data_IF_908609057874
#
_entry.id   IF_908609057874
#
_cell.length_a   1.000
_cell.length_b   1.000
_cell.length_c   1.000
_cell.angle_alpha   90.00
_cell.angle_beta   90.00
_cell.angle_gamma   90.00
#
_symmetry.space_group_name_H-M   'P 1'
#
loop_
_entity.id
_entity.type
_entity.pdbx_description
1 polymer ?
#
# COMPACT_ATOMS: atom_id res chain seq x y z
N UNK A 1 24.41 9.59 -3.32
CA UNK A 1 25.06 7.68 -3.18
C UNK A 1 25.75 7.00 -2.45
N UNK A 2 26.10 7.86 -1.20
CA UNK A 2 25.98 7.73 0.27
C UNK A 2 25.21 6.94 1.35
N UNK A 3 23.44 7.64 0.64
CA UNK A 3 22.61 6.74 1.39
C UNK A 3 22.57 5.22 0.86
N UNK A 4 22.96 5.31 -0.18
CA UNK A 4 22.72 3.90 -1.03
C UNK A 4 23.71 2.72 -0.43
N UNK A 5 24.88 3.56 -0.12
CA UNK A 5 26.70 2.70 0.60
C UNK A 5 25.45 3.02 1.78
N UNK A 6 25.24 3.33 2.40
CA UNK A 6 24.48 3.23 4.24
C UNK A 6 23.17 1.99 3.93
N UNK A 7 22.94 1.67 3.18
CA UNK A 7 22.01 0.53 2.92
C UNK A 7 20.56 1.19 3.06
N UNK A 8 20.62 2.27 2.70
CA UNK A 8 18.92 2.68 3.31
C UNK A 8 17.54 1.94 2.34
N UNK A 9 16.90 1.58 2.91
CA UNK A 9 15.95 0.81 2.57
C UNK A 9 15.41 1.34 0.90
N UNK A 10 15.08 0.56 0.24
CA UNK A 10 14.68 1.03 -0.97
C UNK A 10 13.23 1.29 -0.96
N UNK A 11 12.75 2.25 -1.05
CA UNK A 11 10.54 2.60 -0.83
C UNK A 11 9.98 1.34 -1.63
N UNK A 12 8.91 1.63 -0.91
CA UNK A 12 7.48 0.26 -0.65
C UNK A 12 7.42 0.52 -2.87
N UNK A 13 7.34 -0.84 -3.18
CA UNK A 13 6.51 -0.85 -4.40
C UNK A 13 5.15 -0.78 -4.24
N UNK A 14 4.44 -0.09 -5.47
CA UNK A 14 3.28 -0.20 -5.77
C UNK A 14 2.95 -1.25 -6.36
N UNK A 15 1.44 -1.59 -5.82
CA UNK A 15 0.47 -2.72 -7.32
C UNK A 15 0.95 -2.92 -8.45
N UNK A 16 0.64 -1.49 -8.37
CA UNK A 16 1.33 -1.50 -10.37
C UNK A 16 2.65 -1.74 -10.41
N UNK A 17 3.73 -1.35 -9.64
CA UNK A 17 5.10 -1.10 -9.80
C UNK A 17 5.59 -2.61 -9.75
N UNK A 18 4.44 -3.61 -8.99
CA UNK A 18 5.07 -4.81 -9.01
C UNK A 18 4.61 -5.36 -10.21
N UNK A 19 3.45 -5.41 -10.85
CA UNK A 19 2.86 -6.14 -12.04
C UNK A 19 3.65 -5.40 -13.24
N UNK A 20 4.12 -4.49 -13.14
CA UNK A 20 5.24 -3.67 -14.05
C UNK A 20 6.55 -4.60 -14.31
N UNK A 21 6.54 -5.23 -12.91
CA UNK A 21 8.22 -5.74 -12.84
C UNK A 21 7.84 -6.60 -13.66
N UNK A 22 6.31 -7.57 -13.11
CA UNK A 22 6.44 -9.06 -13.43
C UNK A 22 6.40 -9.32 -15.38
N UNK A 23 4.86 -8.02 -15.63
CA UNK A 23 4.83 -8.28 -17.35
C UNK A 23 5.81 -7.22 -17.98
N UNK A 24 6.71 -6.63 -17.57
CA UNK A 24 7.56 -6.12 -18.45
C UNK A 24 8.34 -6.81 -19.48
N UNK A 25 9.15 -8.05 -18.98
CA UNK A 25 9.74 -8.96 -19.95
C UNK A 25 8.84 -9.58 -20.86
N UNK A 26 7.84 -9.63 -21.07
CA UNK A 26 7.00 -10.38 -21.46
C UNK A 26 6.61 -9.66 -23.38
N UNK A 27 6.73 -8.68 -22.78
CA UNK A 27 6.57 -7.62 -24.46
C UNK A 27 8.07 -7.38 -25.19
N UNK A 28 8.13 -8.03 -25.95
CA UNK A 28 9.33 -8.46 -27.12
C UNK A 28 9.50 -7.48 -28.02
N UNK A 29 10.23 -6.28 -28.55
CA UNK A 29 10.17 -5.32 -29.48
C UNK A 29 9.65 -4.39 -29.54
N UNK A 30 9.09 -4.12 -28.28
CA UNK A 30 8.51 -2.46 -28.29
C UNK A 30 9.93 -1.59 -27.39
N UNK A 31 9.54 -0.46 -28.11
CA UNK A 31 10.65 0.60 -27.05
C UNK A 31 9.96 0.66 -25.47
N UNK A 32 10.72 0.89 -24.55
CA UNK A 32 10.51 0.86 -23.17
C UNK A 32 9.38 1.69 -22.56
N UNK A 33 9.24 2.96 -23.16
CA UNK A 33 8.20 3.93 -22.89
C UNK A 33 7.25 3.85 -23.66
N UNK A 34 7.02 2.79 -25.11
CA UNK A 34 5.57 2.28 -25.03
C UNK A 34 5.02 1.11 -24.67
N UNK A 35 5.80 0.11 -24.26
CA UNK A 35 5.22 -0.91 -23.51
C UNK A 35 4.97 -0.75 -21.94
N UNK A 36 5.35 0.61 -21.11
CA UNK A 36 4.89 1.04 -20.00
C UNK A 36 3.47 1.73 -20.53
N UNK A 37 3.58 2.31 -21.42
CA UNK A 37 2.22 2.88 -22.10
C UNK A 37 1.17 1.70 -21.61
N UNK A 38 1.55 0.46 -22.67
CA UNK A 38 0.50 -0.43 -22.61
C UNK A 38 0.31 -1.52 -21.29
N UNK A 39 0.98 -1.60 -20.32
CA UNK A 39 1.21 -1.77 -19.11
C UNK A 39 0.52 -1.16 -18.21
N UNK A 40 0.03 -0.12 -18.72
CA UNK A 40 -0.64 1.53 -17.74
C UNK A 40 -2.10 0.89 -18.34
N UNK A 41 -2.72 1.21 -19.61
CA UNK A 41 -3.33 0.76 -20.16
C UNK A 41 -4.58 -1.01 -19.61
N UNK A 42 -3.45 -1.51 -19.75
CA UNK A 42 -3.73 -2.87 -19.57
C UNK A 42 -4.36 -2.56 -17.55
N UNK A 43 -3.28 -2.51 -17.23
CA UNK A 43 -3.71 -2.05 -15.78
C UNK A 43 -5.07 -1.52 -15.44
N UNK A 44 -5.62 -0.60 -15.96
CA UNK A 44 -6.60 0.01 -15.90
C UNK A 44 -7.95 -0.45 -15.53
N UNK A 45 -7.76 -1.81 -17.25
CA UNK A 45 -8.75 -2.48 -17.61
C UNK A 45 -8.96 -3.68 -16.54
N UNK A 46 -7.49 -3.99 -15.96
CA UNK A 46 -7.91 -5.36 -14.90
C UNK A 46 -9.04 -4.90 -13.86
N UNK A 47 -9.79 -5.99 -13.51
CA UNK A 47 -10.71 -5.96 -12.50
C UNK A 47 -10.09 -6.05 -10.97
N UNK A 48 -10.99 -5.39 -10.13
CA UNK A 48 -10.56 -5.40 -8.63
C UNK A 48 -10.21 -6.65 -8.27
N UNK A 49 -10.57 -8.05 -8.81
CA UNK A 49 -10.10 -9.02 -7.96
C UNK A 49 -9.21 -9.22 -8.96
N UNK A 50 -8.56 -9.33 -10.22
CA UNK A 50 -7.15 -9.06 -10.78
C UNK A 50 -6.23 -8.22 -10.07
N UNK A 51 -6.68 -7.16 -9.36
CA UNK A 51 -5.41 -6.50 -8.88
C UNK A 51 -5.49 -6.66 -7.25
N UNK A 52 -6.06 -7.59 -6.77
CA UNK A 52 -6.31 -7.86 -5.52
C UNK A 52 -4.59 -8.41 -5.27
N UNK A 53 -4.13 -9.58 -5.85
CA UNK A 53 -2.84 -10.06 -5.37
C UNK A 53 -1.73 -9.16 -5.75
N UNK A 54 -1.81 -7.87 -6.19
CA UNK A 54 -0.71 -6.97 -6.55
C UNK A 54 -0.96 -5.99 -5.21
N UNK A 55 -1.82 -5.80 -4.71
CA UNK A 55 -2.76 -4.84 -3.89
C UNK A 55 -1.83 -5.39 -2.55
N UNK A 56 -1.74 -6.65 -2.31
CA UNK A 56 -1.42 -7.52 -0.61
C UNK A 56 -0.14 -7.56 -1.04
N UNK A 57 0.62 -7.82 -2.05
CA UNK A 57 1.95 -7.93 -2.20
C UNK A 57 2.69 -5.92 -2.30
N UNK A 58 1.78 -5.23 -2.07
CA UNK A 58 2.27 -3.70 -1.99
C UNK A 58 2.05 -3.48 -0.69
N UNK A 59 0.93 -3.86 0.34
CA UNK A 59 0.85 -3.73 1.43
C UNK A 59 2.26 -4.79 2.63
N UNK A 60 2.62 -5.87 1.67
CA UNK A 60 3.62 -6.58 2.58
C UNK A 60 4.73 -5.80 2.64
N UNK A 61 4.77 -5.17 0.69
CA UNK A 61 6.31 -4.38 0.89
C UNK A 61 6.33 -3.18 1.55
N UNK A 62 4.93 -2.85 1.71
CA UNK A 62 4.98 -1.72 2.82
C UNK A 62 5.22 -1.79 4.27
N UNK A 63 4.98 -3.26 4.49
CA UNK A 63 5.24 -3.61 6.01
C UNK A 63 6.95 -3.62 6.28
N UNK A 64 7.10 -4.63 5.15
CA UNK A 64 9.06 -4.45 5.23
C UNK A 64 9.49 -3.51 5.17
N UNK A 65 9.33 -2.52 4.55
CA UNK A 65 9.89 -1.23 4.47
C UNK A 65 10.06 -0.19 5.30
N UNK A 66 8.94 -0.30 6.08
CA UNK A 66 8.61 -0.20 7.54
C UNK A 66 9.75 -0.52 8.65
N UNK A 67 9.67 -1.93 8.69
CA UNK A 67 10.28 -2.98 9.59
C UNK A 67 11.75 -2.53 8.57
N UNK A 68 12.46 -2.59 7.55
CA UNK A 68 14.20 -2.22 7.81
C UNK A 68 14.50 -0.65 7.66
N UNK A 69 13.61 0.34 7.52
CA UNK A 69 13.47 1.49 7.91
C UNK A 69 13.68 1.87 9.24
N UNK A 70 12.90 1.19 10.60
CA UNK A 70 13.33 1.13 11.49
C UNK A 70 14.63 0.68 12.30
N UNK A 71 15.04 -0.14 11.60
CA UNK A 71 16.41 -0.63 11.51
C UNK A 71 17.23 0.17 11.01
N UNK A 72 17.51 0.09 10.09
CA UNK A 72 18.33 1.26 9.50
C UNK A 72 18.24 2.91 10.37
N UNK A 73 16.89 3.58 10.75
CA UNK A 73 17.10 4.51 11.64
C UNK A 73 17.70 4.31 12.72
N UNK A 74 17.64 3.08 13.42
CA UNK A 74 18.39 2.50 14.44
C UNK A 74 19.84 3.09 14.56
N UNK A 75 20.47 1.93 13.46
CA UNK A 75 21.50 1.93 12.88
C UNK A 75 22.52 3.38 13.01
N UNK A 76 21.62 4.08 11.71
CA UNK A 76 21.97 5.85 11.93
C UNK A 76 21.96 6.65 13.18
N UNK A 77 20.91 6.04 14.30
CA UNK A 77 21.34 6.62 15.47
C UNK A 77 22.88 6.32 16.55
N UNK A 78 22.54 4.77 16.19
CA UNK A 78 24.32 4.37 17.03
C UNK A 78 25.66 5.26 16.40
N UNK A 79 25.71 5.27 14.92
CA UNK A 79 26.56 6.18 13.91
C UNK A 79 26.93 7.42 14.31
N UNK A 80 25.41 7.57 15.20
CA UNK A 80 26.08 9.79 15.62
C UNK A 80 25.20 10.62 14.11
N UNK A 81 24.48 9.53 13.18
CA UNK A 81 24.05 9.94 11.85
C UNK A 81 22.31 10.53 12.02
N UNK A 82 22.35 11.12 13.05
CA UNK A 82 20.65 11.33 13.24
C UNK A 82 20.41 12.38 12.21
N UNK A 83 21.05 13.35 11.40
CA UNK A 83 20.62 14.02 10.35
C UNK A 83 20.10 13.14 9.15
N UNK A 84 20.26 11.61 9.24
CA UNK A 84 19.71 11.08 8.20
C UNK A 84 18.36 10.40 8.34
N UNK A 85 17.91 10.39 9.53
CA UNK A 85 16.74 9.71 10.16
C UNK A 85 15.46 10.69 9.87
N UNK A 86 14.48 10.10 9.76
CA UNK A 86 13.08 10.80 9.21
C UNK A 86 12.88 11.35 10.19
N UNK A 87 12.49 12.92 10.23
CA UNK A 87 12.12 13.59 11.52
C UNK A 87 10.50 13.48 11.52
N UNK A 88 10.27 13.16 12.25
CA UNK A 88 9.09 12.11 13.70
C UNK A 88 7.90 13.17 12.98
N UNK A 89 8.06 14.22 12.93
CA UNK A 89 7.13 15.20 12.71
C UNK A 89 6.52 15.63 11.34
N UNK A 90 6.76 14.50 10.06
CA UNK A 90 6.34 14.73 8.88
C UNK A 90 5.62 13.69 8.00
N UNK A 91 4.70 13.38 9.16
CA UNK A 91 3.71 12.40 8.19
C UNK A 91 1.80 12.91 8.64
N UNK A 92 1.36 13.65 8.27
CA UNK A 92 -0.34 13.74 7.85
C UNK A 92 -0.39 12.87 6.48
N UNK A 93 -0.04 12.16 6.36
CA UNK A 93 -0.55 11.79 4.65
C UNK A 93 -2.60 11.51 4.74
N UNK A 94 -2.35 12.80 3.92
CA UNK A 94 -3.89 12.95 3.72
C UNK A 94 -4.60 11.51 2.74
N UNK A 95 -5.74 10.93 3.34
CA UNK A 95 -6.46 10.31 2.83
C UNK A 95 -6.53 10.64 1.63
N UNK A 96 -6.10 10.26 0.31
CA UNK A 96 -6.58 9.84 -1.07
C UNK A 96 -7.67 8.83 -0.54
N UNK A 97 -9.23 9.53 -1.20
CA UNK A 97 -10.44 9.31 -1.31
C UNK A 97 -11.00 7.88 -2.53
N UNK A 98 -10.24 6.92 -2.23
CA UNK A 98 -10.58 5.70 -2.66
C UNK A 98 -10.79 4.49 -1.85
N UNK A 99 -11.53 4.87 -0.94
CA UNK A 99 -12.04 3.59 -0.59
C UNK A 99 -12.87 4.07 1.02
N UNK A 100 -14.24 4.45 0.59
CA UNK A 100 -15.14 5.05 0.99
C UNK A 100 -16.71 3.89 0.78
N UNK A 101 -16.29 3.09 -0.06
CA UNK A 101 -17.45 2.66 -0.29
C UNK A 101 -17.87 1.11 0.82
N UNK A 102 -16.61 0.75 0.88
CA UNK A 102 -16.65 -0.59 1.51
C UNK A 102 -16.97 -0.10 3.28
N UNK A 103 -17.55 0.84 3.60
CA UNK A 103 -17.59 1.27 5.09
C UNK A 103 -19.19 1.45 5.43
N UNK A 104 -20.08 1.34 4.54
CA UNK A 104 -21.33 2.04 4.33
C UNK A 104 -22.03 0.11 4.91
N UNK A 105 -21.54 -0.69 4.27
CA UNK A 105 -22.21 -2.07 3.98
C UNK A 105 -22.22 -2.42 6.03
N UNK A 106 -21.08 -2.22 6.37
CA UNK A 106 -20.48 -2.91 7.84
C UNK A 106 -21.36 -1.81 8.86
N UNK A 107 -21.29 -0.81 8.77
CA UNK A 107 -22.33 -0.57 9.64
C UNK A 107 -23.81 0.06 9.56
N UNK A 108 -24.29 -0.53 8.61
CA UNK A 108 -25.86 -0.88 8.53
C UNK A 108 -26.20 -2.51 9.04
N UNK A 109 -25.21 -3.32 8.77
CA UNK A 109 -25.63 -4.53 9.23
C UNK A 109 -25.78 -4.84 11.13
N UNK A 110 -24.62 -4.01 11.85
CA UNK A 110 -24.56 -3.59 13.14
C UNK A 110 -26.03 -3.31 13.62
N UNK A 111 -26.55 -1.92 13.00
CA UNK A 111 -27.68 -1.25 13.37
C UNK A 111 -28.88 -1.85 13.15
N UNK A 112 -28.73 -3.10 11.73
CA UNK A 112 -30.48 -3.83 12.09
C UNK A 112 -30.33 -4.71 13.36
N UNK A 113 -28.95 -5.06 13.64
CA UNK A 113 -29.10 -6.54 14.77
C UNK A 113 -29.22 -5.82 16.28
N UNK A 114 -28.92 -4.70 16.37
CA UNK A 114 -29.51 -3.66 17.53
C UNK A 114 -30.90 -3.59 17.62
N UNK A 115 -31.73 -3.72 16.37
CA UNK A 115 -32.74 -2.90 16.70
C UNK A 115 -33.64 -4.36 17.01
N UNK A 116 -33.36 -5.36 16.21
CA UNK A 116 -33.80 -6.80 16.67
C UNK A 116 -34.05 -7.18 17.60
N UNK A 117 -32.74 -7.22 18.88
CA UNK A 117 -32.57 -7.35 20.10
C UNK A 117 -33.70 -5.98 21.28
N UNK A 118 -33.74 -5.16 20.83
CA UNK A 118 -34.70 -4.56 21.54
C UNK A 118 -35.81 -4.79 21.37
N UNK A 119 -36.51 -5.54 20.41
CA UNK A 119 -38.11 -5.46 20.61
C UNK A 119 -38.20 -6.63 21.36
N UNK A 120 -37.36 -7.73 21.63
CA UNK A 120 -37.53 -8.97 22.33
C UNK A 120 -37.53 -8.93 23.60
N UNK A 121 -37.26 -7.97 24.21
CA UNK A 121 -36.73 -7.60 26.08
C UNK A 121 -38.14 -6.57 26.38
N UNK A 122 -39.21 -6.66 25.62
CA UNK A 122 -40.23 -5.82 26.14
C UNK A 122 -41.37 -6.72 26.34
N UNK A 123 -41.37 -7.91 26.32
CA UNK A 123 -42.51 -8.59 26.24
C UNK A 123 -42.23 -10.29 27.19
N UNK A 124 -41.58 -9.84 28.13
CA UNK A 124 -41.63 -10.35 29.59
C UNK A 124 -41.57 -9.45 30.94
#
# INVERSE_FOLDING_TARGET
KELTVLGKPKRPRSGFNIFVSENFQESKGLSPVAKLKQLFDTWQKLSSSQKQPYLQLAEDDKVRYENEMKSWEAKMLELGREDLIRSKNQRPKKKTAETAEESETAKAFSREKKAKLKLKKSEE
#
